data_IF_952574688196
#
_entry.id   IF_952574688196
#
_cell.length_a   1.000
_cell.length_b   1.000
_cell.length_c   1.000
_cell.angle_alpha   90.00
_cell.angle_beta   90.00
_cell.angle_gamma   90.00
#
_symmetry.space_group_name_H-M   'P 1'
#
loop_
_entity.id
_entity.type
_entity.pdbx_description
1 polymer ?
#
# COMPACT_ATOMS: atom_id res chain seq x y z
N UNK A 1 -30.34 -16.70 16.04
CA UNK A 1 -28.49 -16.74 15.60
C UNK A 1 -28.13 -15.61 16.00
N UNK A 2 -26.63 -15.87 16.63
CA UNK A 2 -25.80 -14.80 16.99
C UNK A 2 -25.28 -14.17 15.81
N UNK A 3 -25.11 -13.00 16.05
CA UNK A 3 -24.43 -12.15 14.80
C UNK A 3 -22.96 -12.69 14.21
N UNK A 4 -22.92 -12.82 12.91
CA UNK A 4 -20.90 -12.70 13.44
C UNK A 4 -20.03 -11.92 13.46
N UNK A 5 -18.68 -11.69 13.10
CA UNK A 5 -17.68 -11.08 12.71
C UNK A 5 -18.13 -10.05 11.97
N UNK A 6 -18.16 -10.02 10.58
CA UNK A 6 -19.09 -9.23 9.65
C UNK A 6 -19.95 -8.53 9.93
N UNK A 7 -20.91 -9.02 10.50
CA UNK A 7 -22.24 -8.41 11.17
C UNK A 7 -21.55 -7.68 11.93
N UNK A 8 -20.74 -8.03 12.80
CA UNK A 8 -20.23 -6.95 14.04
C UNK A 8 -19.74 -6.09 13.20
N UNK A 9 -18.72 -5.88 12.21
CA UNK A 9 -17.87 -5.04 11.53
C UNK A 9 -18.33 -3.91 10.74
N UNK A 10 -19.83 -4.76 10.22
CA UNK A 10 -20.56 -3.35 9.49
C UNK A 10 -21.62 -2.40 10.95
N UNK A 11 -21.46 -2.88 11.57
CA UNK A 11 -22.54 -2.50 12.70
C UNK A 11 -21.45 -1.26 13.14
N UNK A 12 -20.45 -1.61 13.58
CA UNK A 12 -19.26 -0.79 14.14
C UNK A 12 -19.01 0.45 13.21
N UNK A 13 -18.87 -0.04 11.86
CA UNK A 13 -18.62 0.58 10.85
C UNK A 13 -19.92 1.82 10.61
N UNK A 14 -21.38 1.55 10.87
CA UNK A 14 -22.53 1.77 11.11
C UNK A 14 -22.22 3.21 11.73
N UNK A 15 -21.90 2.83 12.85
CA UNK A 15 -22.28 3.56 14.38
C UNK A 15 -21.24 4.95 14.38
N UNK A 16 -19.84 4.31 13.48
CA UNK A 16 -18.70 5.32 13.38
C UNK A 16 -18.96 6.58 12.56
N UNK A 17 -20.45 6.45 11.57
CA UNK A 17 -21.02 7.34 10.47
C UNK A 17 -22.16 7.95 11.10
N UNK A 18 -23.07 7.32 12.35
CA UNK A 18 -24.43 7.78 12.67
C UNK A 18 -24.07 7.79 14.09
N UNK A 19 -24.21 8.86 14.72
CA UNK A 19 -23.42 9.10 16.00
C UNK A 19 -25.34 8.74 17.47
N UNK A 20 -26.30 8.91 16.29
CA UNK A 20 -27.94 8.19 16.80
C UNK A 20 -27.60 6.94 17.14
N UNK A 21 -26.59 5.86 16.43
CA UNK A 21 -26.88 4.33 16.36
C UNK A 21 -25.65 4.19 17.87
N UNK A 22 -26.21 4.60 18.96
CA UNK A 22 -25.45 3.92 19.76
C UNK A 22 -25.31 2.19 20.24
N UNK A 23 -24.51 1.51 19.69
CA UNK A 23 -24.75 0.30 19.98
C UNK A 23 -23.40 -0.22 20.72
N UNK A 24 -23.86 -0.72 22.19
CA UNK A 24 -22.66 -1.11 23.40
C UNK A 24 -22.27 -2.70 22.08
N UNK A 25 -21.16 -2.78 21.62
CA UNK A 25 -20.57 -3.93 20.20
C UNK A 25 -20.34 -5.03 21.98
N UNK A 26 -19.93 -4.47 22.76
CA UNK A 26 -19.30 -5.46 24.26
C UNK A 26 -20.40 -6.50 24.45
N UNK A 27 -21.44 -5.58 24.17
CA UNK A 27 -23.09 -7.25 24.38
C UNK A 27 -23.00 -8.11 23.89
N UNK A 28 -22.59 -7.72 22.14
CA UNK A 28 -22.48 -9.20 21.05
C UNK A 28 -21.17 -9.69 21.80
N UNK A 29 -21.33 -10.82 22.44
CA UNK A 29 -20.09 -11.81 22.54
C UNK A 29 -19.99 -12.92 21.23
N UNK A 30 -19.12 -11.96 20.32
CA UNK A 30 -18.48 -12.60 19.40
C UNK A 30 -17.22 -13.46 19.21
N UNK A 31 -17.51 -14.65 19.36
CA UNK A 31 -16.20 -15.45 19.21
C UNK A 31 -15.42 -14.73 17.80
N UNK A 32 -14.52 -14.60 18.09
CA UNK A 32 -13.15 -14.43 16.70
C UNK A 32 -13.37 -12.86 15.94
N UNK A 33 -13.82 -12.20 16.67
CA UNK A 33 -13.86 -10.60 16.10
C UNK A 33 -12.63 -10.15 15.83
N UNK A 34 -11.50 -10.95 14.96
CA UNK A 34 -10.28 -10.44 14.74
C UNK A 34 -10.23 -9.24 13.31
N UNK A 35 -11.15 -9.18 13.21
CA UNK A 35 -11.07 -8.27 11.73
C UNK A 35 -11.61 -6.79 12.57
N UNK A 36 -12.75 -6.73 13.56
CA UNK A 36 -12.83 -5.64 14.07
C UNK A 36 -11.85 -5.04 15.14
N UNK A 37 -11.39 -5.80 15.75
CA UNK A 37 -10.19 -5.76 16.39
C UNK A 37 -8.95 -5.24 15.89
N UNK A 38 -8.69 -5.70 14.46
CA UNK A 38 -7.51 -5.19 13.42
C UNK A 38 -7.68 -3.69 13.22
N UNK A 39 -9.05 -3.77 12.48
CA UNK A 39 -9.67 -2.04 11.94
C UNK A 39 -9.53 -1.17 13.03
N UNK A 40 -9.91 -1.38 14.58
CA UNK A 40 -10.10 -0.61 15.86
C UNK A 40 -8.80 0.00 15.97
N UNK A 41 -7.75 -1.74 16.00
CA UNK A 41 -5.99 -1.22 16.83
C UNK A 41 -5.38 -0.45 15.40
N UNK A 42 -5.82 -0.32 14.18
CA UNK A 42 -5.17 0.22 13.06
C UNK A 42 -5.88 1.74 13.24
N UNK A 43 -7.13 1.81 13.51
CA UNK A 43 -7.85 3.87 14.05
C UNK A 43 -6.73 4.50 15.02
N UNK A 44 -6.69 3.56 15.84
CA UNK A 44 -6.13 4.19 17.37
C UNK A 44 -4.52 4.28 17.26
N UNK A 45 -3.64 3.29 16.21
CA UNK A 45 -2.10 3.40 15.63
C UNK A 45 -1.33 2.12 17.08
N UNK A 46 -2.44 1.46 17.07
CA UNK A 46 -1.86 -0.07 18.09
C UNK A 46 -1.47 -1.10 16.90
N UNK A 47 -0.03 -0.52 16.03
CA UNK A 47 0.14 -1.81 14.87
C UNK A 47 0.94 -2.63 15.59
N UNK A 48 1.11 -2.93 16.26
CA UNK A 48 1.82 -4.34 16.43
C UNK A 48 0.57 -5.28 16.48
N UNK A 49 -0.61 -4.89 17.49
CA UNK A 49 -2.05 -5.61 17.72
C UNK A 49 -2.56 -5.90 16.44
N UNK A 50 -2.40 -4.89 15.45
CA UNK A 50 -3.25 -5.03 14.56
C UNK A 50 -2.67 -5.87 13.68
N UNK A 51 -1.49 -5.97 13.70
CA UNK A 51 -0.69 -7.04 13.17
C UNK A 51 -0.96 -8.73 13.35
N UNK A 52 -1.14 -8.73 14.80
CA UNK A 52 -1.30 -10.08 15.29
C UNK A 52 -2.69 -10.26 15.55
N UNK A 53 -3.87 -9.05 15.48
CA UNK A 53 -5.09 -9.58 15.07
C UNK A 53 -5.12 -9.59 13.24
N UNK A 54 -4.32 -8.67 12.30
CA UNK A 54 -4.42 -9.43 10.90
C UNK A 54 -4.23 -10.70 10.52
N UNK A 55 -3.27 -11.37 11.30
CA UNK A 55 -2.66 -12.84 11.25
C UNK A 55 -4.11 -13.83 11.70
N UNK A 56 -4.56 -13.44 12.90
CA UNK A 56 -5.75 -14.64 13.51
C UNK A 56 -7.28 -14.27 12.14
N UNK A 57 -6.80 -12.87 11.88
CA UNK A 57 -8.17 -13.05 10.98
C UNK A 57 -8.10 -13.47 9.35
N UNK A 58 -6.66 -13.52 9.03
CA UNK A 58 -6.61 -14.52 7.86
C UNK A 58 -7.07 -15.52 8.05
N UNK A 59 -6.05 -16.50 9.30
CA UNK A 59 -6.35 -17.79 9.78
C UNK A 59 -7.52 -18.12 9.93
N UNK A 60 -8.62 -17.39 10.37
CA UNK A 60 -10.02 -17.76 10.82
C UNK A 60 -10.96 -17.36 9.25
N UNK A 61 -10.52 -16.60 7.97
CA UNK A 61 -10.88 -16.26 6.98
C UNK A 61 -9.85 -16.50 5.71
N UNK A 62 -9.49 -17.37 5.28
CA UNK A 62 -7.62 -17.84 4.67
C UNK A 62 -8.46 -17.32 3.18
N UNK A 63 -9.52 -17.47 3.10
CA UNK A 63 -10.42 -17.07 1.46
C UNK A 63 -10.36 -15.74 1.23
N UNK A 64 -10.48 -14.77 2.95
CA UNK A 64 -10.57 -13.56 2.35
C UNK A 64 -9.27 -12.92 1.80
N UNK A 65 -9.02 -11.18 1.09
CA UNK A 65 -8.45 -10.94 0.56
C UNK A 65 -8.19 -9.72 1.81
N UNK A 66 -8.89 -9.50 2.41
CA UNK A 66 -8.95 -8.30 2.92
C UNK A 66 -7.55 -8.23 3.97
N UNK A 67 -7.79 -9.18 5.06
CA UNK A 67 -6.54 -9.33 6.06
C UNK A 67 -5.14 -9.15 5.10
N UNK A 68 -5.07 -10.16 4.30
CA UNK A 68 -3.64 -9.66 3.32
C UNK A 68 -3.67 -8.63 2.97
N UNK A 69 -4.22 -8.03 2.88
CA UNK A 69 -4.15 -6.52 2.06
C UNK A 69 -3.74 -5.74 3.08
N UNK A 70 -4.24 -5.61 4.06
CA UNK A 70 -4.17 -4.34 5.52
C UNK A 70 -2.81 -5.22 6.27
N UNK A 71 -2.82 -6.59 6.32
CA UNK A 71 -1.43 -6.98 7.19
C UNK A 71 -0.09 -6.43 6.35
N UNK A 72 0.05 -6.88 4.72
CA UNK A 72 0.98 -6.30 4.13
C UNK A 72 0.91 -5.11 4.08
N UNK A 73 0.05 -4.24 3.76
CA UNK A 73 0.14 -3.05 4.04
C UNK A 73 0.41 -2.00 5.05
N UNK A 74 0.43 -2.39 6.10
CA UNK A 74 1.06 -2.16 7.50
C UNK A 74 2.14 -2.48 7.62
N UNK A 75 2.60 -3.89 7.27
CA UNK A 75 4.06 -3.83 7.33
C UNK A 75 4.79 -3.25 6.59
N UNK A 76 4.80 -2.79 5.47
CA UNK A 76 5.14 -2.13 4.55
C UNK A 76 5.92 -1.07 4.61
N UNK A 77 4.45 -0.48 4.85
CA UNK A 77 4.18 1.25 4.71
C UNK A 77 4.20 2.08 6.29
N UNK A 78 3.85 1.18 7.33
CA UNK A 78 4.07 1.96 8.67
C UNK A 78 5.09 1.54 9.32
N UNK A 79 5.90 -0.17 9.57
CA UNK A 79 6.84 -0.92 10.08
C UNK A 79 8.00 -0.88 9.24
N UNK A 80 8.34 -0.60 7.44
CA UNK A 80 9.08 -0.86 7.36
C UNK A 80 9.33 -2.14 7.40
N UNK A 81 8.52 -3.39 7.46
CA UNK A 81 8.83 -4.42 7.61
C UNK A 81 8.33 -5.43 6.63
N UNK A 82 9.39 -5.70 5.65
CA UNK A 82 9.41 -6.22 3.96
C UNK A 82 8.89 -7.67 4.08
N UNK A 83 9.48 -8.21 5.09
CA UNK A 83 9.62 -9.76 5.34
C UNK A 83 8.32 -10.08 5.73
N UNK A 84 7.38 -9.42 6.54
CA UNK A 84 5.95 -9.74 6.65
C UNK A 84 5.00 -9.34 6.12
N UNK A 85 5.32 -8.00 5.45
CA UNK A 85 4.43 -7.93 4.31
C UNK A 85 4.38 -8.91 3.01
N UNK A 86 5.53 -9.55 2.60
CA UNK A 86 6.05 -10.97 1.62
C UNK A 86 5.26 -12.09 2.30
N UNK A 87 5.05 -12.35 4.00
CA UNK A 87 4.24 -13.52 4.29
C UNK A 87 3.56 -13.68 4.48
N UNK A 88 2.72 -12.35 4.65
CA UNK A 88 0.86 -11.81 4.49
C UNK A 88 0.85 -11.89 2.82
N UNK A 89 1.40 -11.37 1.70
CA UNK A 89 1.14 -11.60 0.36
C UNK A 89 1.42 -12.89 -0.05
N UNK A 90 2.19 -13.86 0.18
CA UNK A 90 2.65 -14.55 -0.01
C UNK A 90 1.58 -15.80 -0.28
N UNK A 91 1.03 -15.54 1.54
CA UNK A 91 0.08 -16.78 2.25
C UNK A 91 -1.13 -16.43 1.27
N UNK A 92 -1.73 -15.17 0.88
CA UNK A 92 -2.86 -14.81 0.14
C UNK A 92 -3.18 -15.19 -1.08
N UNK A 93 -1.65 -15.42 -1.90
CA UNK A 93 -1.43 -15.79 -3.18
C UNK A 93 -2.25 -17.80 -3.54
N UNK A 94 -1.75 -17.87 -1.91
CA UNK A 94 -1.92 -19.43 -2.17
C UNK A 94 -3.62 -19.92 -2.21
N UNK A 95 -4.76 -19.07 -1.83
CA UNK A 95 -5.92 -18.52 -1.86
C UNK A 95 -6.63 -17.65 -3.43
N UNK A 96 -5.84 -16.92 -3.55
CA UNK A 96 -6.14 -15.84 -4.29
C UNK A 96 -4.92 -16.23 -5.99
N UNK A 97 -4.45 -17.27 -6.51
CA UNK A 97 -3.75 -16.94 -7.74
C UNK A 97 -3.74 -15.93 -8.50
N UNK A 98 -2.60 -15.37 -8.92
CA UNK A 98 -2.15 -14.42 -9.92
C UNK A 98 -3.54 -13.34 -9.43
N UNK A 99 -3.69 -13.01 -8.21
CA UNK A 99 -4.74 -11.53 -7.85
C UNK A 99 -3.35 -10.73 -8.36
N UNK A 100 -4.06 -9.42 -9.19
CA UNK A 100 -2.98 -8.31 -9.59
C UNK A 100 -2.60 -7.31 -8.90
N UNK A 101 -3.57 -7.22 -7.74
CA UNK A 101 -3.43 -6.30 -6.61
C UNK A 101 -2.08 -6.60 -5.29
N UNK A 102 -2.45 -8.02 -5.32
CA UNK A 102 -1.64 -9.18 -4.47
C UNK A 102 -0.06 -9.08 -5.29
N UNK A 103 0.02 -9.62 -6.47
CA UNK A 103 1.18 -9.63 -7.06
C UNK A 103 1.85 -8.19 -7.37
N UNK A 104 1.29 -7.13 -7.55
CA UNK A 104 1.27 -5.71 -7.72
C UNK A 104 2.12 -5.59 -6.18
N UNK A 105 1.47 -5.53 -5.22
CA UNK A 105 2.33 -5.41 -3.58
C UNK A 105 3.56 -6.44 -3.61
N UNK A 106 3.32 -7.33 -4.17
CA UNK A 106 4.52 -8.00 -3.41
C UNK A 106 5.90 -8.01 -4.62
N UNK A 107 5.83 -7.56 -5.57
CA UNK A 107 6.62 -6.91 -6.85
C UNK A 107 7.05 -5.59 -6.18
N UNK A 108 6.14 -4.73 -5.55
CA UNK A 108 6.68 -3.73 -5.23
C UNK A 108 7.68 -4.04 -3.83
N UNK A 109 7.14 -4.52 -2.92
CA UNK A 109 7.89 -4.89 -1.80
C UNK A 109 9.79 -5.77 -1.60
N UNK A 110 9.22 -6.72 -3.19
CA UNK A 110 10.79 -7.19 -3.57
C UNK A 110 11.83 -5.79 -4.37
N UNK A 111 10.73 -5.27 -5.00
CA UNK A 111 11.72 -4.62 -5.82
C UNK A 111 12.43 -2.91 -4.69
N UNK A 112 11.65 -2.67 -3.37
CA UNK A 112 12.35 -2.13 -2.94
C UNK A 112 13.76 -2.81 -2.07
N UNK A 113 13.48 -3.62 -1.92
CA UNK A 113 14.92 -4.52 -1.54
C UNK A 113 15.86 -4.74 -2.21
N UNK A 114 15.38 -4.40 -3.51
CA UNK A 114 16.62 -4.34 -4.64
C UNK A 114 16.60 -6.15 -5.41
N UNK A 115 15.09 -6.98 -4.79
CA UNK A 115 15.12 -8.28 -5.51
C UNK A 115 13.95 -8.43 -6.87
N UNK A 116 15.12 -7.72 -7.90
CA UNK A 116 14.61 -7.60 -9.26
C UNK A 116 14.10 -8.55 -9.98
N UNK A 117 15.48 -9.87 -9.90
CA UNK A 117 14.91 -11.16 -11.05
C UNK A 117 13.45 -12.12 -9.85
N UNK A 118 13.44 -11.63 -8.86
CA UNK A 118 12.16 -12.30 -8.17
C UNK A 118 11.42 -11.36 -8.28
N UNK A 119 11.09 -9.89 -8.22
CA UNK A 119 10.08 -9.46 -8.73
C UNK A 119 9.43 -9.83 -9.81
N UNK A 120 10.51 -9.62 -10.94
CA UNK A 120 10.01 -9.75 -12.20
C UNK A 120 9.44 -11.22 -12.41
N UNK A 121 9.95 -11.91 -12.09
CA UNK A 121 9.23 -14.11 -12.28
C UNK A 121 7.56 -13.29 -11.58
N UNK A 122 7.07 -12.43 -10.81
CA UNK A 122 5.88 -12.49 -10.04
C UNK A 122 5.56 -11.43 -11.23
N UNK A 123 6.08 -10.23 -11.81
CA UNK A 123 5.53 -9.22 -12.58
C UNK A 123 5.18 -10.26 -13.99
N UNK A 124 6.26 -11.00 -14.65
CA UNK A 124 5.52 -11.70 -15.99
C UNK A 124 4.41 -12.72 -15.93
N UNK A 125 3.54 -13.20 -15.27
CA UNK A 125 2.45 -13.96 -14.47
C UNK A 125 1.80 -12.95 -14.54
N UNK A 126 1.67 -11.34 -14.71
CA UNK A 126 0.59 -11.06 -15.11
C UNK A 126 0.43 -10.52 -16.42
N UNK A 127 -0.77 -10.31 -17.38
CA UNK A 127 -1.00 -9.99 -18.46
C UNK A 127 -0.76 -8.57 -18.38
N UNK A 128 -0.69 -7.90 -19.48
CA UNK A 128 -0.24 -6.78 -19.92
C UNK A 128 -1.52 -5.50 -19.00
N UNK A 129 -2.62 -6.07 -19.14
CA UNK A 129 -3.64 -5.46 -18.70
C UNK A 129 -4.69 -6.29 -18.73
N UNK A 130 -4.90 -7.21 -17.64
CA UNK A 130 -5.59 -8.20 -16.86
C UNK A 130 -7.37 -7.76 -17.18
N UNK A 131 -8.06 -8.23 -18.07
CA UNK A 131 -9.49 -7.76 -17.95
C UNK A 131 -10.57 -7.99 -16.74
N UNK A 132 -11.35 -7.26 -16.61
CA UNK A 132 -11.60 -6.69 -14.99
C UNK A 132 -11.28 -6.22 -13.80
N UNK A 133 -9.64 -5.79 -14.28
CA UNK A 133 -8.81 -4.94 -13.24
C UNK A 133 -9.29 -3.74 -13.40
N UNK A 134 -9.57 -3.61 -11.89
CA UNK A 134 -9.62 -2.00 -11.43
C UNK A 134 -8.76 -1.04 -11.59
N UNK A 135 -9.00 0.19 -12.18
CA UNK A 135 -8.55 1.18 -12.78
C UNK A 135 -7.54 1.28 -11.66
N UNK A 136 -7.57 1.64 -10.75
CA UNK A 136 -6.70 2.07 -9.12
C UNK A 136 -5.64 0.62 -9.67
N UNK A 137 -5.94 -0.61 -9.67
CA UNK A 137 -4.93 -1.79 -9.41
C UNK A 137 -3.78 -1.32 -10.74
N UNK A 138 -4.59 -1.20 -11.94
CA UNK A 138 -3.96 -0.83 -12.98
C UNK A 138 -2.86 0.55 -12.88
N UNK A 139 -3.26 1.64 -12.09
CA UNK A 139 -2.47 2.25 -11.66
C UNK A 139 -1.17 2.14 -10.99
N UNK A 140 -1.73 1.08 -9.69
CA UNK A 140 -0.42 0.67 -8.95
C UNK A 140 0.28 -0.19 -9.71
N UNK A 141 -0.33 -1.05 -10.90
CA UNK A 141 0.48 -1.82 -11.76
C UNK A 141 1.53 -1.02 -12.61
N UNK A 142 1.47 0.03 -13.39
CA UNK A 142 1.79 0.88 -14.15
C UNK A 142 3.32 1.74 -13.32
N UNK A 143 2.45 2.42 -11.78
CA UNK A 143 4.07 2.83 -10.86
C UNK A 143 5.05 1.79 -10.59
N UNK A 144 4.27 0.41 -10.38
CA UNK A 144 5.37 -0.36 -9.78
C UNK A 144 6.28 -1.03 -10.66
N UNK A 145 5.71 -0.97 -12.01
CA UNK A 145 6.77 -1.22 -13.36
C UNK A 145 8.04 -0.23 -13.28
N UNK A 146 7.31 0.84 -13.49
CA UNK A 146 8.33 2.27 -13.46
C UNK A 146 9.30 2.13 -11.93
N UNK A 147 8.50 1.67 -10.62
CA UNK A 147 10.31 1.48 -9.91
C UNK A 147 10.90 0.22 -10.52
N UNK A 148 10.12 -0.61 -10.91
CA UNK A 148 11.54 -2.12 -11.59
C UNK A 148 12.09 -1.50 -12.91
N UNK A 149 12.03 -0.50 -13.64
CA UNK A 149 12.85 -0.14 -14.80
C UNK A 149 13.89 0.92 -13.95
N UNK A 150 13.36 1.72 -13.20
CA UNK A 150 14.47 2.57 -12.06
C UNK A 150 15.58 1.48 -11.57
N UNK A 151 15.00 0.59 -10.62
CA UNK A 151 15.99 -0.35 -9.89
C UNK A 151 16.69 -1.55 -11.19
N UNK A 152 16.35 -1.53 -12.60
CA UNK A 152 16.76 -2.13 -13.21
C UNK A 152 17.93 -1.08 -13.88
N UNK A 153 18.33 -0.31 -13.54
CA UNK A 153 19.45 0.48 -14.26
C UNK A 153 18.43 1.48 -15.84
N UNK A 154 17.03 1.61 -15.87
CA UNK A 154 16.58 2.23 -17.14
C UNK A 154 15.64 3.17 -16.08
N UNK A 155 16.45 4.26 -16.46
CA UNK A 155 15.34 5.68 -15.29
C UNK A 155 14.47 6.23 -16.74
N UNK A 156 14.70 6.51 -17.40
CA UNK A 156 13.97 7.35 -18.48
C UNK A 156 12.28 6.38 -18.79
N UNK A 157 12.57 4.77 -18.85
CA UNK A 157 11.39 3.64 -19.31
C UNK A 157 10.63 4.15 -17.86
N UNK A 158 11.26 4.01 -16.78
CA UNK A 158 10.85 4.25 -15.08
C UNK A 158 9.96 5.77 -14.89
N UNK A 159 10.29 6.99 -15.46
CA UNK A 159 9.90 8.15 -15.33
C UNK A 159 8.75 8.17 -16.42
N UNK A 160 8.40 7.57 -17.68
CA UNK A 160 7.80 7.36 -18.67
C UNK A 160 6.04 6.58 -17.79
N UNK A 161 6.55 5.65 -17.14
CA UNK A 161 5.79 5.14 -16.60
C UNK A 161 4.81 5.77 -15.02
N UNK A 162 5.54 5.65 -14.41
CA UNK A 162 5.51 7.10 -13.35
C UNK A 162 5.02 7.85 -13.47
N UNK A 163 4.76 8.94 -14.91
CA UNK A 163 4.29 10.29 -15.17
C UNK A 163 3.03 9.72 -15.37
N UNK A 164 2.81 8.31 -16.53
CA UNK A 164 1.51 7.81 -16.91
C UNK A 164 0.34 7.34 -16.06
N UNK A 165 1.29 7.01 -14.66
CA UNK A 165 0.75 6.69 -13.65
C UNK A 165 -0.28 7.60 -12.49
N UNK A 166 0.82 8.82 -12.52
CA UNK A 166 0.65 10.05 -12.05
C UNK A 166 -1.06 10.28 -12.72
N UNK A 167 -0.56 11.08 -14.16
CA UNK A 167 -1.75 11.51 -14.97
C UNK A 167 -3.29 10.40 -14.79
N UNK A 168 -2.78 9.36 -14.96
CA UNK A 168 -3.86 8.19 -15.16
C UNK A 168 -5.33 8.49 -13.40
N UNK A 169 -4.48 8.45 -12.27
CA UNK A 169 -4.55 8.36 -11.02
C UNK A 169 -5.51 10.16 -10.91
N UNK A 170 -4.71 10.47 -11.46
CA UNK A 170 -5.53 12.69 -11.81
C UNK A 170 -7.18 12.49 -12.45
N UNK A 171 -6.83 11.76 -13.65
CA UNK A 171 -8.11 11.41 -14.64
C UNK A 171 -9.07 11.05 -13.54
N UNK A 172 -8.77 9.91 -12.85
CA UNK A 172 -10.06 9.56 -12.03
C UNK A 172 -10.07 10.46 -10.81
N UNK A 173 -9.56 11.39 -10.77
CA UNK A 173 -9.03 12.16 -9.35
C UNK A 173 -9.61 11.48 -8.20
N UNK A 174 -8.47 10.46 -8.42
CA UNK A 174 -7.99 9.47 -6.77
C UNK A 174 -6.64 10.31 -6.26
N UNK A 175 -6.81 11.54 -5.93
CA UNK A 175 -5.44 12.15 -4.85
C UNK A 175 -4.35 11.16 -4.21
N UNK A 176 -5.31 9.76 -3.36
CA UNK A 176 -4.22 9.21 -2.81
C UNK A 176 -3.17 9.00 -3.54
N UNK A 177 -3.60 8.14 -4.24
CA UNK A 177 -2.83 7.00 -5.70
C UNK A 177 -2.13 8.44 -6.47
N UNK A 178 -2.01 9.01 -6.85
CA UNK A 178 -1.69 9.95 -7.46
C UNK A 178 -0.77 10.69 -6.42
N UNK A 179 -0.64 10.59 -5.37
CA UNK A 179 0.69 11.56 -4.24
C UNK A 179 1.54 10.18 -4.34
N UNK A 180 0.70 9.24 -3.81
CA UNK A 180 1.50 7.65 -3.98
C UNK A 180 2.73 7.20 -5.01
N UNK A 181 2.43 7.98 -6.24
CA UNK A 181 2.64 7.64 -7.71
C UNK A 181 3.97 8.63 -7.74
N UNK A 182 3.71 9.49 -7.63
CA UNK A 182 4.87 10.99 -7.25
C UNK A 182 5.56 11.04 -5.94
N UNK A 183 5.23 10.28 -4.90
CA UNK A 183 6.16 10.34 -3.77
C UNK A 183 7.13 8.92 -4.07
N UNK A 184 6.80 8.03 -4.65
CA UNK A 184 7.58 6.63 -5.35
C UNK A 184 8.50 7.29 -6.24
N UNK A 185 8.14 8.05 -7.47
CA UNK A 185 8.65 8.25 -8.45
C UNK A 185 9.81 9.73 -7.53
N UNK A 186 9.76 10.61 -6.98
CA UNK A 186 10.69 11.29 -6.40
C UNK A 186 11.84 10.56 -5.41
N UNK A 187 11.67 9.69 -4.91
CA UNK A 187 12.21 8.65 -4.22
C UNK A 187 13.39 8.15 -5.19
N UNK A 188 12.40 7.11 -6.19
CA UNK A 188 13.56 6.84 -7.09
C UNK A 188 14.30 7.68 -7.98
N UNK A 189 13.97 9.14 -8.26
CA UNK A 189 14.60 10.31 -8.97
C UNK A 189 15.81 10.57 -8.22
N UNK A 190 15.62 10.50 -6.64
CA UNK A 190 16.57 11.01 -5.87
C UNK A 190 17.78 9.88 -5.68
N UNK A 191 17.88 8.53 -5.58
CA UNK A 191 18.11 7.49 -5.61
C UNK A 191 19.28 7.51 -6.68
N UNK A 192 19.00 7.52 -7.69
CA UNK A 192 19.48 7.70 -9.30
C UNK A 192 20.35 8.44 -9.12
N UNK A 193 20.37 9.53 -8.71
CA UNK A 193 20.78 11.16 -8.31
C UNK A 193 20.75 11.78 -9.72
N UNK A 194 19.44 11.79 -10.15
CA UNK A 194 19.12 12.39 -11.71
C UNK A 194 18.89 13.88 -11.51
N UNK A 195 19.12 14.41 -13.01
CA UNK A 195 18.92 16.48 -13.13
C UNK A 195 17.60 16.31 -12.68
N UNK A 196 16.34 15.36 -12.84
CA UNK A 196 15.13 15.86 -12.39
C UNK A 196 14.84 15.92 -10.71
N UNK A 197 15.20 15.93 -9.85
CA UNK A 197 15.13 15.73 -8.60
C UNK A 197 14.44 17.19 -7.78
N UNK A 198 15.55 18.11 -8.67
CA UNK A 198 14.53 19.32 -8.07
C UNK A 198 13.28 19.41 -8.22
N UNK A 199 13.32 19.05 -9.76
CA UNK A 199 11.76 19.13 -10.45
C UNK A 199 10.70 18.41 -10.12
N UNK A 200 10.65 17.30 -9.48
CA UNK A 200 9.73 16.25 -8.81
C UNK A 200 9.71 16.97 -7.18
N UNK A 201 10.48 16.93 -6.71
CA UNK A 201 10.88 18.23 -5.54
C UNK A 201 9.77 18.87 -5.24
N UNK A 202 9.60 20.04 -6.26
CA UNK A 202 8.52 21.33 -6.16
C UNK A 202 6.94 20.18 -6.13
N UNK A 203 7.18 19.51 -6.95
CA UNK A 203 5.94 18.66 -7.11
C UNK A 203 5.14 18.12 -5.64
N UNK A 204 6.57 17.49 -4.95
CA UNK A 204 6.49 16.72 -3.99
C UNK A 204 6.08 17.92 -2.55
N UNK A 205 6.59 18.98 -2.59
CA UNK A 205 6.07 20.21 -1.94
C UNK A 205 4.60 20.89 -1.63
N UNK A 206 3.58 20.32 -2.70
CA UNK A 206 2.76 21.01 -3.46
C UNK A 206 1.60 19.39 -2.52
N UNK A 207 2.35 18.41 -2.03
CA UNK A 207 1.26 17.34 -1.17
C UNK A 207 0.95 17.47 0.04
N UNK A 208 0.06 17.88 0.57
CA UNK A 208 -0.43 18.46 2.28
C UNK A 208 0.80 17.47 3.24
N UNK A 209 1.07 18.16 4.45
CA UNK A 209 2.11 17.00 5.41
C UNK A 209 1.05 16.60 5.72
N UNK A 210 0.04 16.82 6.43
CA UNK A 210 -0.91 15.90 7.59
C UNK A 210 -2.50 15.68 6.54
N UNK A 211 -1.91 14.66 5.40
CA UNK A 211 -3.35 14.01 5.27
C UNK A 211 -3.75 13.28 5.80
N UNK A 212 -4.72 12.70 5.98
CA UNK A 212 -5.67 12.00 6.52
C UNK A 212 -5.23 10.53 6.32
N UNK A 213 -3.91 10.75 5.27
CA UNK A 213 -3.70 9.12 4.78
C UNK A 213 -2.00 9.15 5.70
N UNK A 214 -2.13 8.33 6.93
CA UNK A 214 -0.87 8.26 7.66
C UNK A 214 0.68 7.64 6.74
N UNK A 215 0.33 6.81 5.77
CA UNK A 215 1.08 5.82 4.65
C UNK A 215 1.77 7.34 3.39
N UNK A 216 0.79 8.30 3.64
CA UNK A 216 1.71 8.72 2.37
C UNK A 216 1.97 10.29 3.15
N UNK A 217 2.02 10.58 4.83
CA UNK A 217 2.90 11.49 5.40
C UNK A 217 3.96 11.03 5.89
N UNK A 218 4.07 9.66 5.75
CA UNK A 218 5.11 8.72 6.42
C UNK A 218 6.34 8.96 4.97
N UNK A 219 5.86 8.21 4.10
CA UNK A 219 6.51 8.00 2.64
C UNK A 219 6.98 9.46 2.29
N UNK A 220 5.94 10.93 2.32
CA UNK A 220 6.31 12.07 2.08
C UNK A 220 7.46 12.50 3.02
N UNK A 221 7.80 11.93 4.65
CA UNK A 221 8.91 12.82 5.46
C UNK A 221 9.74 11.52 4.75
N UNK A 222 10.08 10.41 4.47
CA UNK A 222 10.88 9.61 4.12
C UNK A 222 12.20 10.27 2.82
N UNK A 223 10.78 11.26 2.31
CA UNK A 223 11.23 11.19 0.46
C UNK A 223 12.37 12.57 1.22
N UNK A 224 11.85 13.44 1.96
CA UNK A 224 12.42 14.75 2.50
C UNK A 224 13.41 14.57 2.98
N UNK A 225 13.41 13.87 3.52
CA UNK A 225 14.75 13.08 4.73
C UNK A 225 15.90 12.44 4.05
N UNK A 226 15.26 11.57 2.45
CA UNK A 226 16.21 11.33 1.14
C UNK A 226 17.06 12.64 0.69
N UNK A 227 16.11 13.54 0.63
CA UNK A 227 16.88 14.64 -0.69
C UNK A 227 17.41 15.50 0.57
N UNK A 228 17.12 15.63 1.29
CA UNK A 228 18.21 16.57 1.84
C UNK A 228 19.48 15.92 2.65
N UNK A 229 19.57 14.63 2.70
CA UNK A 229 21.07 13.59 2.78
C UNK A 229 21.96 13.80 1.47
N UNK A 230 20.73 13.82 0.37
CA UNK A 230 21.31 13.57 -1.21
C UNK A 230 22.09 15.38 -1.11
N UNK A 231 21.99 16.01 -0.79
CA UNK A 231 22.52 17.58 -0.96
C UNK A 231 23.40 17.53 0.05
N UNK A 232 23.76 17.19 1.16
CA UNK A 232 24.87 16.82 1.74
C UNK A 232 26.11 16.13 1.12
N UNK A 233 25.88 15.37 0.61
CA UNK A 233 26.45 14.28 -0.01
C UNK A 233 27.37 14.66 -1.35
N UNK A 234 26.84 15.76 -1.66
CA UNK A 234 27.30 16.66 -3.15
C UNK A 234 28.43 17.94 -2.36
N UNK A 235 28.35 18.08 -0.91
CA UNK A 235 28.90 19.20 -0.78
C UNK A 235 29.84 19.45 0.06
#
# INVERSE_FOLDING_TARGET
MAPNDNSLAQIEWASSKEPSLRIDINEFHVKHNFEAQALENFHSNHLTECIDNTFRWFLDMPFSKRPVMLGAHIANSFLNNQETSRGFLKAGLISHPNDPQIVNNLVYSLALENKIEEAMKYMNLLADNPAGTADITKICLKATRGLLCFRSGVPDMGRSLYLEAIEKAKDIKNQYYNWLAILNYAREEILVKSNEIETIMETVARIPDNTSAGDVNKLKKEVVELHAKSKVALS
#
